data_IF_274164576249
#
_entry.id   IF_274164576249
#
_cell.length_a   1.000
_cell.length_b   1.000
_cell.length_c   1.000
_cell.angle_alpha   90.00
_cell.angle_beta   90.00
_cell.angle_gamma   90.00
#
_symmetry.space_group_name_H-M   'P 1'
#
loop_
_entity.id
_entity.type
_entity.pdbx_description
1 polymer ?
#
# COMPACT_ATOMS: atom_id res chain seq x y z
N UNK A 1 -12.13 13.91 0.58
CA UNK A 1 -11.08 13.54 -0.09
C UNK A 1 -9.53 14.24 -0.58
N UNK A 2 -9.58 15.37 -0.87
CA UNK A 2 -8.79 16.24 -0.40
C UNK A 2 -7.54 16.57 0.18
N UNK A 3 -8.06 15.55 1.88
CA UNK A 3 -7.21 15.08 2.83
C UNK A 3 -6.54 13.80 2.52
N UNK A 4 -6.85 13.12 2.12
CA UNK A 4 -6.48 11.61 1.79
C UNK A 4 -5.44 11.46 1.01
N UNK A 5 -5.61 12.26 -0.70
CA UNK A 5 -4.83 12.05 -1.70
C UNK A 5 -3.23 12.48 -1.38
N UNK A 6 -2.41 12.94 -0.29
CA UNK A 6 -1.29 13.33 -0.14
C UNK A 6 -0.75 11.98 0.67
N UNK A 7 -1.52 11.07 1.26
CA UNK A 7 -0.85 9.55 1.40
C UNK A 7 -1.11 8.55 0.69
N UNK A 8 -2.36 8.80 -0.67
CA UNK A 8 -2.15 7.96 -1.92
C UNK A 8 -1.10 7.95 -2.46
N UNK A 9 -0.48 9.34 -3.09
CA UNK A 9 0.33 9.79 -3.99
C UNK A 9 1.84 9.58 -3.16
N UNK A 10 1.94 9.84 -2.03
CA UNK A 10 3.36 9.79 -1.10
C UNK A 10 3.46 7.98 -1.29
N UNK A 11 2.46 6.55 -0.75
CA UNK A 11 2.67 5.63 -0.82
C UNK A 11 2.86 5.09 -2.16
N UNK A 12 2.20 5.56 -3.28
CA UNK A 12 2.36 5.17 -4.43
C UNK A 12 3.93 5.41 -5.00
N UNK A 13 4.42 6.55 -4.94
CA UNK A 13 5.92 6.89 -4.85
C UNK A 13 6.63 6.38 -4.17
N UNK A 14 6.43 5.91 -3.26
CA UNK A 14 7.67 5.00 -2.11
C UNK A 14 7.67 3.54 -2.95
N UNK A 15 6.40 2.94 -3.02
CA UNK A 15 6.49 1.79 -3.35
C UNK A 15 6.92 1.73 -5.07
N UNK A 16 6.55 2.20 -6.17
CA UNK A 16 7.23 2.64 -7.27
C UNK A 16 8.78 2.59 -7.09
N UNK A 17 9.31 3.72 -5.78
CA UNK A 17 10.85 3.60 -5.50
C UNK A 17 11.54 2.42 -5.06
N UNK A 18 10.66 1.66 -4.59
CA UNK A 18 11.19 0.28 -3.88
C UNK A 18 11.22 -0.75 -5.02
N UNK A 19 10.15 -0.80 -5.94
CA UNK A 19 10.20 -1.57 -7.21
C UNK A 19 11.52 -1.10 -7.83
N UNK A 20 12.11 0.20 -8.20
CA UNK A 20 13.21 0.54 -8.66
C UNK A 20 14.11 0.21 -8.43
N UNK A 21 14.36 0.10 -7.04
CA UNK A 21 15.21 0.02 -5.77
C UNK A 21 15.51 -1.45 -6.01
N UNK A 22 14.23 -2.19 -6.05
CA UNK A 22 14.36 -3.86 -5.96
C UNK A 22 14.78 -4.57 -7.49
N UNK A 23 14.62 -4.00 -8.42
CA UNK A 23 15.01 -4.53 -9.67
C UNK A 23 16.82 -4.00 -10.03
N UNK A 24 16.80 -2.84 -9.50
CA UNK A 24 18.42 -2.45 -9.77
C UNK A 24 19.63 -3.61 -8.85
N UNK A 25 18.92 -3.95 -7.29
CA UNK A 25 19.57 -4.92 -6.03
C UNK A 25 19.50 -5.96 -6.33
N UNK A 26 18.67 -6.47 -7.42
CA UNK A 26 18.11 -8.23 -7.62
C UNK A 26 19.68 -9.02 -8.10
N UNK A 27 20.47 -8.27 -9.04
CA UNK A 27 21.56 -8.83 -9.82
C UNK A 27 22.97 -8.77 -8.98
N UNK A 28 23.38 -7.56 -8.36
CA UNK A 28 24.21 -7.68 -7.33
C UNK A 28 24.45 -8.16 -6.38
N UNK A 29 23.58 -7.88 -6.20
CA UNK A 29 23.00 -8.56 -4.26
C UNK A 29 22.35 -10.03 -3.90
N UNK A 30 21.96 -10.51 -4.91
CA UNK A 30 20.86 -11.63 -4.38
C UNK A 30 19.86 -11.33 -3.94
N UNK A 31 19.12 -10.17 -3.67
CA UNK A 31 18.58 -9.62 -2.82
C UNK A 31 16.84 -10.81 -3.13
N UNK A 32 16.30 -11.34 -2.45
CA UNK A 32 15.25 -12.07 -2.61
C UNK A 32 14.09 -10.82 -3.03
N UNK A 33 13.48 -10.89 -3.79
CA UNK A 33 12.04 -10.25 -4.15
C UNK A 33 10.87 -10.07 -3.73
N UNK A 34 10.90 -11.18 -2.85
CA UNK A 34 9.85 -11.52 -1.72
C UNK A 34 9.55 -10.99 -1.08
N UNK A 35 10.70 -10.24 -0.32
CA UNK A 35 10.88 -9.61 1.11
C UNK A 35 9.95 -8.22 0.71
N UNK A 36 10.29 -7.51 -0.53
CA UNK A 36 9.63 -6.09 -0.77
C UNK A 36 8.30 -6.53 -0.58
N UNK A 37 7.35 -7.32 -0.86
CA UNK A 37 6.14 -7.82 -0.83
C UNK A 37 5.28 -7.48 0.74
N UNK A 38 6.00 -7.68 1.99
CA UNK A 38 5.96 -7.83 3.38
C UNK A 38 6.25 -6.30 3.37
N UNK A 39 6.88 -5.17 2.61
CA UNK A 39 7.11 -3.93 3.11
C UNK A 39 5.88 -2.88 2.37
N UNK A 40 5.38 -3.19 1.09
CA UNK A 40 4.53 -3.45 0.42
C UNK A 40 3.21 -3.76 1.17
N UNK A 41 2.69 -4.76 1.93
CA UNK A 41 1.70 -5.05 2.74
C UNK A 41 1.75 -4.10 4.04
N UNK A 42 3.00 -3.57 4.23
CA UNK A 42 3.07 -2.53 5.73
C UNK A 42 3.12 -1.41 5.37
N UNK A 43 3.13 -1.16 4.06
CA UNK A 43 2.78 0.19 3.88
C UNK A 43 1.19 0.52 2.87
N UNK A 44 0.49 -1.24 2.95
CA UNK A 44 -0.86 -0.69 2.39
C UNK A 44 -1.53 -0.79 3.97
N UNK A 45 -1.51 -1.19 4.72
CA UNK A 45 -1.61 -1.16 6.14
C UNK A 45 -1.62 0.31 6.60
N UNK A 46 -0.44 1.33 6.75
CA UNK A 46 -0.30 2.67 6.74
C UNK A 46 -1.41 3.70 6.20
N UNK A 47 -1.49 3.10 4.79
CA UNK A 47 -2.54 4.11 4.15
C UNK A 47 -3.99 3.72 4.62
N UNK A 48 -4.21 2.49 4.60
CA UNK A 48 -5.31 2.19 5.41
C UNK A 48 -5.63 3.12 6.80
N UNK A 49 -4.87 2.64 8.22
CA UNK A 49 -4.87 3.14 8.84
C UNK A 49 -4.76 4.93 9.08
N UNK A 50 -3.93 5.73 8.11
CA UNK A 50 -3.87 6.90 8.15
C UNK A 50 -4.93 7.44 7.02
N UNK A 51 -5.46 6.88 6.39
CA UNK A 51 -6.72 7.31 5.92
C UNK A 51 -8.12 7.38 7.01
N UNK A 52 -8.17 6.30 7.21
CA UNK A 52 -9.52 6.11 8.16
C UNK A 52 -9.40 7.00 9.04
N UNK A 53 -8.32 7.18 10.28
CA UNK A 53 -8.26 8.74 10.47
C UNK A 53 -8.15 10.15 10.14
N UNK A 54 -8.17 10.45 8.44
CA UNK A 54 -8.94 11.43 7.92
C UNK A 54 -9.89 11.29 7.53
N UNK A 55 -10.28 10.54 7.15
CA UNK A 55 -11.86 10.38 6.00
C UNK A 55 -12.73 8.88 5.84
N UNK A 56 -12.65 8.34 7.32
CA UNK A 56 -13.08 6.83 7.80
C UNK A 56 -12.80 5.66 6.80
N UNK A 57 -13.66 4.80 7.71
CA UNK A 57 -13.34 3.41 6.71
C UNK A 57 -13.30 3.22 5.91
N UNK A 58 -14.14 3.78 4.90
CA UNK A 58 -14.63 3.38 3.78
C UNK A 58 -13.83 3.77 3.08
N UNK A 59 -13.02 4.88 3.05
CA UNK A 59 -12.20 5.80 2.41
C UNK A 59 -10.87 5.24 2.56
N UNK A 60 -11.10 4.82 3.37
CA UNK A 60 -9.22 3.90 3.92
C UNK A 60 -9.40 2.95 2.87
N UNK A 61 -10.25 2.03 2.77
CA UNK A 61 -10.27 0.76 2.16
C UNK A 61 -9.78 1.43 0.31
N UNK A 62 -10.90 2.12 -0.27
CA UNK A 62 -10.28 2.77 -1.88
C UNK A 62 -9.64 3.24 -1.87
N UNK A 63 -8.85 4.23 -0.94
CA UNK A 63 -6.88 4.77 -0.73
C UNK A 63 -6.10 3.32 -0.98
N UNK A 64 -5.83 2.68 0.20
CA UNK A 64 -5.20 1.50 -0.15
C UNK A 64 -5.76 0.79 -1.31
N UNK A 65 -7.11 0.31 -1.95
CA UNK A 65 -7.15 -0.24 -3.08
C UNK A 65 -6.51 0.13 -4.16
N UNK A 66 -6.20 1.83 -4.53
CA UNK A 66 -5.91 2.83 -5.60
C UNK A 66 -4.22 2.47 -5.18
N UNK A 67 -4.21 3.08 -4.09
CA UNK A 67 -2.16 2.31 -3.71
C UNK A 67 -1.82 0.85 -4.38
N UNK A 68 -2.53 -0.11 -4.05
CA UNK A 68 -2.51 -1.34 -4.69
C UNK A 68 -2.24 -1.30 -6.36
N UNK A 69 -3.62 -0.70 -6.92
CA UNK A 69 -3.66 -0.49 -8.33
C UNK A 69 -2.29 0.37 -8.93
N UNK A 70 -1.91 1.01 -8.70
CA UNK A 70 -0.81 1.90 -8.86
C UNK A 70 0.33 0.98 -8.93
N UNK A 71 0.76 0.72 -7.62
CA UNK A 71 1.41 -0.47 -7.19
C UNK A 71 1.61 -1.61 -8.33
N UNK A 72 0.71 -2.56 -8.36
CA UNK A 72 0.35 -3.14 -9.55
C UNK A 72 0.89 -2.80 -10.69
N UNK A 73 0.76 -1.47 -11.31
CA UNK A 73 0.84 -1.54 -12.53
C UNK A 73 1.97 -0.89 -12.91
N UNK A 74 2.39 0.24 -12.17
CA UNK A 74 4.15 1.42 -11.94
C UNK A 74 4.84 0.39 -11.50
N UNK A 75 4.86 0.13 -10.87
CA UNK A 75 5.90 -1.08 -10.05
C UNK A 75 6.42 -1.57 -11.05
N UNK A 76 5.90 -3.22 -11.66
CA UNK A 76 6.48 -3.52 -12.83
C UNK A 76 6.53 -2.90 -14.11
N UNK A 77 6.40 -1.94 -14.38
CA UNK A 77 6.56 -0.89 -15.35
C UNK A 77 7.96 -0.14 -14.93
N UNK A 78 7.76 0.36 -13.91
CA UNK A 78 9.09 1.26 -13.76
C UNK A 78 10.43 0.42 -13.22
N UNK A 79 10.15 -1.02 -12.54
CA UNK A 79 11.51 -1.94 -12.49
C UNK A 79 12.06 -2.44 -14.28
N UNK A 80 10.60 -2.43 -15.07
CA UNK A 80 11.72 -2.92 -16.36
C UNK A 80 11.93 -1.80 -17.23
N UNK A 81 11.56 -0.66 -16.95
CA UNK A 81 12.52 0.82 -17.13
C UNK A 81 13.60 0.76 -16.58
N UNK A 82 14.24 0.23 -15.46
CA UNK A 82 14.56 0.55 -14.54
C UNK A 82 16.34 -0.48 -14.96
N UNK A 83 15.89 -1.56 -15.56
CA UNK A 83 16.98 -2.38 -15.35
C UNK A 83 17.01 -3.43 -16.34
N UNK A 84 17.65 -4.25 -16.77
CA UNK A 84 17.96 -5.35 -17.60
C UNK A 84 17.25 -6.88 -16.86
N UNK A 85 16.46 -6.37 -15.68
CA UNK A 85 15.82 -7.15 -15.25
C UNK A 85 14.86 -8.39 -16.01
N UNK A 86 15.14 -10.31 -16.35
CA UNK A 86 14.18 -10.58 -16.16
C UNK A 86 12.94 -10.43 -15.99
N UNK A 87 12.34 -9.31 -16.74
CA UNK A 87 10.83 -9.34 -16.47
C UNK A 87 10.22 -10.88 -16.72
N UNK A 88 10.32 -12.02 -16.31
CA UNK A 88 9.98 -12.97 -16.30
C UNK A 88 9.15 -13.31 -17.74
N UNK A 89 9.30 -13.87 -18.65
CA UNK A 89 8.06 -13.77 -19.90
C UNK A 89 6.65 -13.75 -19.46
N UNK A 90 6.62 -14.67 -18.69
CA UNK A 90 5.00 -14.85 -17.70
C UNK A 90 4.28 -13.29 -17.67
N UNK A 91 5.45 -12.01 -17.48
CA UNK A 91 4.53 -10.96 -17.23
C UNK A 91 4.29 -10.43 -18.97
N UNK A 92 5.31 -11.01 -19.79
CA UNK A 92 4.18 -10.66 -21.59
C UNK A 92 3.17 -11.18 -21.72
N UNK A 93 2.53 -11.70 -21.07
CA UNK A 93 1.18 -12.26 -21.07
C UNK A 93 0.36 -11.34 -20.19
N UNK A 94 -0.87 -10.81 -21.37
CA UNK A 94 -1.46 -9.60 -21.06
C UNK A 94 -2.67 -10.26 -19.93
N UNK A 95 -3.07 -11.40 -20.06
CA UNK A 95 -3.90 -12.37 -18.79
C UNK A 95 -3.14 -12.38 -17.17
N UNK A 96 -1.81 -12.46 -17.44
CA UNK A 96 -1.45 -13.20 -15.97
C UNK A 96 -0.58 -11.64 -15.64
N UNK A 97 -0.23 -10.23 -16.20
CA UNK A 97 -0.38 -9.18 -16.18
C UNK A 97 -1.59 -8.38 -15.24
N UNK A 98 -2.72 -8.83 -15.78
CA UNK A 98 -4.13 -8.72 -15.53
C UNK A 98 -4.19 -9.39 -14.16
N UNK A 99 -3.82 -10.16 -13.95
CA UNK A 99 -4.52 -10.96 -12.62
C UNK A 99 -3.20 -10.69 -11.67
N UNK A 100 -2.22 -10.56 -12.16
CA UNK A 100 -1.24 -9.83 -11.04
C UNK A 100 -1.69 -8.46 -10.57
N UNK A 101 -1.93 -7.76 -11.17
CA UNK A 101 -2.74 -6.23 -10.87
C UNK A 101 -3.82 -6.64 -9.72
N UNK A 102 -4.84 -7.37 -10.42
CA UNK A 102 -6.54 -7.92 -9.47
C UNK A 102 -5.82 -8.12 -7.67
N UNK A 103 -4.91 -9.12 -8.29
CA UNK A 103 -4.25 -9.67 -6.71
C UNK A 103 -3.79 -8.55 -5.55
N UNK A 104 -3.10 -7.69 -6.27
CA UNK A 104 -2.15 -6.88 -5.85
C UNK A 104 -2.94 -6.00 -5.11
N UNK A 105 -4.25 -5.22 -5.86
CA UNK A 105 -4.82 -4.54 -5.70
C UNK A 105 -6.23 -5.33 -4.59
N UNK A 106 -6.56 -6.38 -4.57
CA UNK A 106 -7.25 -6.95 -4.07
C UNK A 106 -6.80 -7.32 -2.38
N UNK A 107 -5.34 -7.57 -2.60
CA UNK A 107 -4.35 -8.13 -1.32
C UNK A 107 -4.07 -6.25 -0.40
N UNK A 108 -3.97 -5.17 -1.27
CA UNK A 108 -3.74 -4.09 -0.48
C UNK A 108 -5.28 -3.42 0.06
N UNK A 109 -6.18 -3.95 -0.36
CA UNK A 109 -7.50 -3.61 -0.01
C UNK A 109 -8.09 -3.99 1.66
N UNK A 110 -7.68 -5.34 1.42
CA UNK A 110 -7.65 -6.33 2.86
C UNK A 110 -6.51 -6.08 3.68
N UNK A 111 -6.03 -5.37 3.38
CA UNK A 111 -4.64 -4.73 3.97
C UNK A 111 -5.24 -3.36 4.63
N UNK A 112 -5.31 -2.27 3.88
CA UNK A 112 -6.24 -1.70 3.78
C UNK A 112 -7.41 -1.26 5.11
N UNK A 113 -8.12 -2.28 4.69
CA UNK A 113 -9.59 -2.95 5.91
C UNK A 113 -8.71 -2.79 7.48
N UNK A 114 -7.96 -3.96 7.07
CA UNK A 114 -7.44 -4.37 8.62
C UNK A 114 -6.70 -2.52 8.99
N UNK A 115 -5.67 -2.15 8.46
CA UNK A 115 -5.21 -0.76 8.93
C UNK A 115 -6.36 0.09 9.26
N UNK A 116 -8.00 0.05 8.86
CA UNK A 116 -9.07 1.18 8.87
C UNK A 116 -9.31 0.26 10.10
N UNK A 117 -9.60 -0.36 10.56
CA UNK A 117 -10.17 -1.05 11.56
C UNK A 117 -8.68 -0.94 13.27
N UNK A 118 -7.90 -0.98 13.02
CA UNK A 118 -7.01 -0.64 13.84
C UNK A 118 -7.12 1.08 14.03
N UNK A 119 -7.24 1.75 12.96
CA UNK A 119 -7.06 3.41 13.19
C UNK A 119 -8.94 3.73 13.83
N UNK A 120 -10.11 3.20 13.77
CA UNK A 120 -11.26 3.10 14.11
C UNK A 120 -11.34 2.92 15.79
N UNK A 121 -10.51 1.64 16.20
CA UNK A 121 -10.30 1.24 17.19
C UNK A 121 -9.07 2.30 18.27
N UNK A 122 -8.39 3.04 17.41
CA UNK A 122 -7.49 3.70 18.06
C UNK A 122 -8.06 5.04 18.32
N UNK A 123 -9.15 5.77 17.87
CA UNK A 123 -10.06 6.89 17.76
C UNK A 123 -11.18 6.86 19.00
N UNK A 124 -12.06 5.43 18.85
CA UNK A 124 -12.54 4.75 20.17
C UNK A 124 -11.69 4.86 21.48
N UNK A 125 -10.73 4.49 21.56
CA UNK A 125 -9.79 4.47 22.68
C UNK A 125 -9.54 5.89 23.00
N UNK A 126 -9.24 6.82 22.25
CA UNK A 126 -8.85 7.99 22.49
C UNK A 126 -10.26 9.00 23.18
N UNK A 127 -11.45 8.92 22.37
CA UNK A 127 -12.86 9.63 22.76
C UNK A 127 -13.08 9.11 24.61
N UNK A 128 -12.94 7.90 24.35
CA UNK A 128 -13.04 7.31 26.27
C UNK A 128 -12.27 8.18 27.04
N UNK A 129 -10.80 8.33 26.93
CA UNK A 129 -10.27 9.01 27.78
C UNK A 129 -10.04 10.64 27.76
N UNK A 130 -10.97 11.40 26.85
CA UNK A 130 -11.44 12.58 27.17
C UNK A 130 -12.85 12.97 28.12
N UNK A 131 -13.80 11.44 27.85
CA UNK A 131 -14.79 11.51 28.21
C UNK A 131 -14.92 11.64 29.77
N UNK A 132 -13.82 10.70 30.56
CA UNK A 132 -13.47 10.61 31.96
C UNK A 132 -12.70 11.70 32.73
N UNK A 133 -11.58 12.38 31.76
CA UNK A 133 -11.53 13.83 32.01
C UNK A 133 -12.46 15.04 32.54
N UNK A 134 -13.45 15.07 31.80
CA UNK A 134 -14.85 15.61 32.47
C UNK A 134 -14.95 15.39 33.74
N UNK A 135 -15.27 13.99 33.98
CA UNK A 135 -16.28 14.30 35.15
C UNK A 135 -15.59 13.63 36.11
N UNK A 136 -13.97 14.03 36.14
CA UNK A 136 -13.31 14.21 37.24
C UNK A 136 -13.05 15.60 37.62
N UNK A 137 -13.40 17.21 37.29
CA UNK A 137 -13.85 18.12 38.04
C UNK A 137 -14.99 18.67 37.93
#
# INVERSE_FOLDING_TARGET
MKRVTPVILGAAALLVALDIVGALTRSPLGFPYSRLGAVSLFVYLSVGLLSSLRGGPTIAVFAAAAVGFLDGTLGPLAAWMAGPGPVDQTFSESRVFAYGIAVITATAAVAGLMGALAGTWLERRRGLRTSSRVISR
#
